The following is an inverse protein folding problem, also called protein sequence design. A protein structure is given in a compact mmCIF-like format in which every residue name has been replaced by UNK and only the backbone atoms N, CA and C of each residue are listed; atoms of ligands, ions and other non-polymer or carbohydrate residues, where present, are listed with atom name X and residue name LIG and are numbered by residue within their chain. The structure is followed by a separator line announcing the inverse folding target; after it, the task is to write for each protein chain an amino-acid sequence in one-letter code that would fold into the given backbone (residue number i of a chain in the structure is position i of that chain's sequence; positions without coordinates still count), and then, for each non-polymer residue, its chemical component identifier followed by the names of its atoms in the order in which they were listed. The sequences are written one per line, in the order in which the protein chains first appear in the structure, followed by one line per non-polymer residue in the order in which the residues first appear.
data_IF_219230175750
#
_entry.id   IF_219230175750
#
_cell.length_a   1.000
_cell.length_b   1.000
_cell.length_c   1.000
_cell.angle_alpha   90.00
_cell.angle_beta   90.00
_cell.angle_gamma   90.00
#
_symmetry.space_group_name_H-M   'P 1'
#
loop_
_entity.id
_entity.type
_entity.pdbx_description
1 polymer ?
#
# COMPACT_ATOMS: atom_id res chain seq x y z
N UNK A 1 6.93 -63.83 -12.17
CA UNK A 1 8.31 -62.81 -12.16
C UNK A 1 7.71 -61.80 -11.17
N UNK A 2 8.83 -61.50 -10.27
CA UNK A 2 10.03 -60.80 -9.84
C UNK A 2 9.80 -59.45 -10.54
N UNK A 3 10.08 -58.34 -9.67
CA UNK A 3 10.73 -58.23 -7.98
C UNK A 3 10.04 -56.80 -7.77
N UNK A 4 10.10 -56.75 -6.29
CA UNK A 4 11.50 -56.43 -5.07
C UNK A 4 11.86 -55.11 -5.29
N UNK A 5 11.73 -54.37 -4.01
CA UNK A 5 13.36 -53.40 -3.15
C UNK A 5 12.59 -51.87 -3.32
N UNK A 6 12.35 -51.26 -1.76
CA UNK A 6 12.93 -50.38 -1.32
C UNK A 6 13.91 -49.45 -1.37
N UNK A 7 14.00 -48.24 -0.57
CA UNK A 7 14.97 -47.42 -0.03
C UNK A 7 14.21 -46.52 0.09
N UNK A 8 14.43 -46.06 1.46
CA UNK A 8 15.29 -45.71 2.75
C UNK A 8 15.42 -44.22 2.96
N UNK A 9 14.62 -43.64 4.08
CA UNK A 9 15.23 -43.49 5.52
C UNK A 9 16.04 -42.31 5.68
N UNK A 10 16.01 -41.50 5.99
CA UNK A 10 16.53 -40.66 7.30
C UNK A 10 16.00 -39.03 7.31
N UNK A 11 15.23 -39.34 8.91
CA UNK A 11 15.76 -38.82 9.99
C UNK A 11 16.94 -37.51 9.84
N UNK A 12 16.50 -36.54 9.77
CA UNK A 12 17.57 -35.34 9.92
C UNK A 12 17.29 -34.99 11.56
N UNK A 13 19.36 -34.89 12.33
CA UNK A 13 19.18 -34.61 13.45
C UNK A 13 19.16 -33.39 14.09
N UNK A 14 18.31 -32.90 15.33
CA UNK A 14 18.11 -31.60 15.60
C UNK A 14 19.97 -31.66 16.55
N UNK A 15 20.43 -31.01 16.36
CA UNK A 15 21.67 -30.79 17.18
C UNK A 15 21.71 -29.78 17.88
N UNK A 16 21.62 -29.95 19.25
CA UNK A 16 21.89 -29.13 20.19
C UNK A 16 23.28 -27.96 20.13
N UNK A 17 22.94 -27.10 20.34
CA UNK A 17 23.97 -26.17 20.71
C UNK A 17 23.92 -25.25 21.68
N UNK A 18 24.24 -25.79 23.29
CA UNK A 18 24.74 -24.62 24.14
C UNK A 18 25.91 -24.63 24.39
N UNK A 19 26.12 -23.40 24.37
CA UNK A 19 26.94 -22.88 24.69
C UNK A 19 27.02 -22.09 25.60
N UNK A 20 28.22 -22.51 27.17
CA UNK A 20 28.20 -21.68 28.48
C UNK A 20 29.51 -20.69 28.23
N UNK A 21 29.79 -19.80 28.77
CA UNK A 21 30.61 -19.40 28.96
C UNK A 21 30.38 -17.52 29.04
N UNK A 22 30.15 -16.78 30.62
CA UNK A 22 31.22 -16.35 30.85
C UNK A 22 31.85 -15.53 30.13
N UNK A 23 32.03 -14.24 30.38
CA UNK A 23 33.44 -13.29 30.50
C UNK A 23 33.05 -12.41 31.37
N UNK A 24 33.39 -11.70 32.47
CA UNK A 24 33.35 -10.51 32.84
C UNK A 24 34.13 -9.36 32.55
N UNK A 25 33.54 -8.74 32.03
CA UNK A 25 34.50 -7.52 31.75
C UNK A 25 34.27 -6.25 32.83
N UNK A 26 35.48 -6.27 33.50
CA UNK A 26 35.47 -5.39 35.04
C UNK A 26 36.51 -4.06 33.48
N UNK A 27 36.30 -3.99 33.13
CA UNK A 27 36.74 -1.74 32.52
C UNK A 27 36.76 -0.81 33.55
N UNK A 28 38.39 -1.14 34.16
CA UNK A 28 38.68 0.42 34.66
C UNK A 28 38.78 1.58 33.70
N UNK A 29 37.54 2.20 34.12
CA UNK A 29 37.85 3.94 33.00
C UNK A 29 38.65 4.41 33.94
N UNK A 30 39.77 5.02 33.49
CA UNK A 30 40.45 6.00 33.98
C UNK A 30 39.87 7.33 33.52
N UNK A 31 39.58 8.69 34.51
CA UNK A 31 39.60 10.00 33.90
C UNK A 31 40.33 10.85 34.69
N UNK A 32 40.67 11.46 32.95
CA UNK A 32 41.80 12.58 33.75
C UNK A 32 42.44 13.08 31.88
N UNK A 33 41.34 13.56 31.40
CA UNK A 33 41.48 15.03 30.32
C UNK A 33 40.72 15.76 30.45
N UNK A 34 40.86 17.05 31.05
CA UNK A 34 39.90 18.25 30.65
C UNK A 34 40.10 18.68 29.11
N UNK A 35 39.21 18.37 28.59
CA UNK A 35 39.08 19.01 27.36
C UNK A 35 37.73 19.90 27.16
N UNK A 36 37.58 21.44 27.51
CA UNK A 36 36.50 22.13 27.21
C UNK A 36 36.07 22.22 26.17
N UNK A 37 34.91 21.34 25.72
CA UNK A 37 34.13 21.39 24.51
C UNK A 37 33.31 22.37 24.97
N UNK A 38 33.34 23.97 24.99
CA UNK A 38 32.18 24.33 24.69
C UNK A 38 31.08 24.15 24.25
N UNK A 39 30.37 23.60 24.47
CA UNK A 39 28.54 23.26 24.07
C UNK A 39 27.89 24.62 23.08
N UNK A 40 28.45 24.42 21.95
CA UNK A 40 27.28 25.57 21.18
C UNK A 40 26.02 24.57 20.85
N UNK A 41 25.01 24.36 22.04
CA UNK A 41 23.81 24.39 22.23
C UNK A 41 23.18 24.55 20.63
N UNK A 42 23.29 23.43 19.66
CA UNK A 42 23.02 23.71 18.29
C UNK A 42 21.60 23.00 18.92
N UNK A 43 20.21 23.99 19.09
CA UNK A 43 18.68 24.20 19.05
C UNK A 43 18.36 23.77 17.63
N UNK A 44 18.62 22.24 17.17
CA UNK A 44 17.82 21.51 16.35
C UNK A 44 16.26 22.08 16.48
N UNK A 45 15.79 23.09 15.43
CA UNK A 45 14.41 23.54 15.78
C UNK A 45 13.86 22.13 14.65
N UNK A 46 13.26 21.73 15.35
CA UNK A 46 12.81 20.34 14.74
C UNK A 46 11.26 20.93 13.98
N UNK A 47 11.59 21.27 12.87
CA UNK A 47 10.64 21.45 11.72
C UNK A 47 9.87 20.60 11.24
N UNK A 48 8.90 20.58 11.97
CA UNK A 48 8.04 19.71 11.95
C UNK A 48 7.00 20.18 11.07
N UNK A 49 7.39 19.65 9.50
CA UNK A 49 6.45 20.10 8.30
C UNK A 49 5.53 19.03 8.50
N UNK A 50 4.60 19.42 9.15
CA UNK A 50 3.17 19.29 8.62
C UNK A 50 2.56 19.39 7.36
N UNK A 51 3.36 18.48 7.09
CA UNK A 51 2.31 18.54 5.15
C UNK A 51 1.13 18.42 5.78
N UNK A 52 0.32 19.14 5.14
CA UNK A 52 -0.74 19.05 5.31
C UNK A 52 -0.90 19.24 3.62
N UNK A 53 -1.23 17.58 3.28
CA UNK A 53 -1.24 17.48 1.86
C UNK A 53 -2.84 17.68 1.09
N UNK A 54 -3.33 18.50 0.93
CA UNK A 54 -4.54 18.89 0.04
C UNK A 54 -5.33 17.35 -0.42
N UNK A 55 -6.00 16.75 0.48
CA UNK A 55 -6.75 15.77 -0.30
C UNK A 55 -7.84 15.96 -1.40
N UNK A 56 -7.80 15.73 -2.85
CA UNK A 56 -8.61 15.88 -3.35
C UNK A 56 -9.59 15.20 -3.55
N UNK A 57 -11.43 16.03 -4.15
CA UNK A 57 -12.21 15.38 -4.18
C UNK A 57 -12.43 14.86 -5.56
N UNK A 58 -13.40 14.10 -6.05
CA UNK A 58 -13.48 13.22 -7.03
C UNK A 58 -14.10 14.35 -7.61
N UNK A 59 -15.31 15.60 -7.75
CA UNK A 59 -15.60 16.66 -8.79
C UNK A 59 -14.83 17.15 -9.60
N UNK A 60 -13.97 17.38 -8.50
CA UNK A 60 -12.36 18.47 -9.10
C UNK A 60 -11.33 17.72 -10.05
N UNK A 61 -11.59 16.25 -10.26
CA UNK A 61 -11.27 15.10 -11.01
C UNK A 61 -11.03 15.77 -12.61
N UNK A 62 -10.17 16.11 -13.49
CA UNK A 62 -10.15 16.89 -14.65
C UNK A 62 -9.61 15.43 -15.54
N UNK A 63 -10.11 15.00 -16.62
CA UNK A 63 -9.34 14.21 -17.47
C UNK A 63 -7.61 14.49 -18.43
N UNK A 64 -7.08 13.52 -18.17
CA UNK A 64 -5.40 13.57 -18.45
C UNK A 64 -5.04 14.31 -17.49
N UNK A 65 -5.17 14.55 -15.85
CA UNK A 65 -4.43 15.09 -15.08
C UNK A 65 -4.06 14.36 -13.89
N UNK A 66 -2.65 14.60 -13.22
CA UNK A 66 -2.18 13.87 -12.09
C UNK A 66 -2.94 14.36 -10.70
N UNK A 67 -3.19 13.06 -10.08
CA UNK A 67 -4.53 13.21 -8.78
C UNK A 67 -3.23 12.93 -7.66
N UNK A 68 -2.75 14.09 -7.11
CA UNK A 68 -1.97 13.62 -5.71
C UNK A 68 -2.22 13.07 -5.12
N UNK A 69 -3.93 13.39 -4.44
CA UNK A 69 -3.90 12.48 -2.85
C UNK A 69 -5.66 12.55 -3.07
N UNK A 70 -6.20 11.30 -2.72
CA UNK A 70 -7.21 11.54 -2.79
C UNK A 70 -8.14 10.03 -2.23
N UNK A 71 -9.05 10.07 -1.46
CA UNK A 71 -9.21 9.67 -0.53
C UNK A 71 -11.01 8.96 -0.90
N UNK A 72 -11.25 7.65 -1.28
CA UNK A 72 -12.49 7.26 -1.59
C UNK A 72 -12.78 6.24 -0.61
N UNK A 73 -14.36 5.53 -0.92
CA UNK A 73 -14.77 4.21 -0.66
C UNK A 73 -14.92 3.23 -1.51
N UNK A 74 -14.72 2.14 -1.37
CA UNK A 74 -14.68 1.35 -2.31
C UNK A 74 -16.58 1.04 -2.14
N UNK A 75 -16.97 1.00 -3.30
CA UNK A 75 -18.45 0.37 -3.16
C UNK A 75 -18.80 -1.07 -4.06
N UNK A 76 -17.89 -1.22 -4.78
CA UNK A 76 -18.15 -2.71 -5.34
C UNK A 76 -16.58 -3.14 -5.89
N UNK A 77 -16.48 -4.43 -5.97
CA UNK A 77 -14.75 -4.53 -6.89
C UNK A 77 -15.82 -6.04 -7.66
N UNK A 78 -15.73 -5.49 -8.97
CA UNK A 78 -15.39 -6.62 -10.25
C UNK A 78 -14.73 -7.58 -10.62
N UNK A 79 -15.10 -8.60 -10.71
CA UNK A 79 -14.13 -9.74 -11.13
C UNK A 79 -12.87 -9.11 -11.94
N UNK A 80 -11.91 -9.89 -11.88
CA UNK A 80 -10.68 -9.76 -12.01
C UNK A 80 -10.78 -10.45 -13.72
N UNK A 81 -10.30 -9.45 -15.22
CA UNK A 81 -10.21 -10.55 -16.36
C UNK A 81 -9.21 -10.26 -16.94
N UNK A 82 -8.61 -11.24 -17.58
CA UNK A 82 -7.56 -10.93 -18.31
C UNK A 82 -7.83 -10.62 -19.61
N UNK A 83 -6.56 -9.56 -19.88
CA UNK A 83 -6.53 -8.79 -21.45
C UNK A 83 -5.10 -9.65 -22.19
N UNK A 84 -5.10 -9.55 -23.15
CA UNK A 84 -4.09 -9.98 -24.05
C UNK A 84 -3.58 -8.30 -24.57
N UNK A 85 -2.17 -8.21 -24.66
CA UNK A 85 -1.81 -7.16 -24.61
C UNK A 85 -1.77 -7.10 -26.46
N UNK A 86 -1.18 -5.78 -26.79
CA UNK A 86 -0.49 -6.16 -28.67
C UNK A 86 0.34 -7.07 -28.61
N UNK A 87 1.35 -6.88 -27.58
CA UNK A 87 2.51 -7.93 -27.45
C UNK A 87 2.48 -9.42 -27.01
N UNK A 88 0.89 -9.70 -27.27
CA UNK A 88 1.05 -11.03 -26.85
C UNK A 88 0.76 -11.39 -24.91
N UNK A 89 1.34 -10.86 -24.19
CA UNK A 89 1.81 -10.52 -23.06
C UNK A 89 -0.04 -10.73 -22.15
N UNK A 90 -0.14 -11.29 -21.29
CA UNK A 90 -1.45 -12.07 -20.24
C UNK A 90 -1.39 -10.58 -19.24
N UNK A 91 -2.31 -10.07 -19.23
CA UNK A 91 -2.32 -9.16 -17.72
C UNK A 91 -3.43 -9.32 -17.50
N UNK A 92 -3.95 -9.20 -15.97
CA UNK A 92 -4.76 -8.62 -15.19
C UNK A 92 -5.68 -7.66 -14.93
N UNK A 93 -6.65 -7.24 -15.73
CA UNK A 93 -7.60 -5.92 -15.18
C UNK A 93 -8.45 -6.09 -14.02
N UNK A 94 -8.51 -5.26 -13.27
CA UNK A 94 -9.78 -5.47 -12.16
C UNK A 94 -10.17 -4.12 -12.21
N UNK A 95 -11.15 -3.66 -12.43
CA UNK A 95 -12.19 -2.78 -11.91
C UNK A 95 -12.85 -2.63 -10.65
N UNK A 96 -12.62 -1.26 -10.31
CA UNK A 96 -13.38 -0.92 -8.74
C UNK A 96 -14.05 -0.01 -8.62
N UNK A 97 -15.39 0.28 -8.36
CA UNK A 97 -16.07 1.08 -8.05
C UNK A 97 -15.96 1.79 -6.88
N UNK A 98 -15.30 3.24 -7.09
CA UNK A 98 -15.28 4.14 -5.46
C UNK A 98 -16.27 5.31 -5.76
N UNK A 99 -16.48 5.46 -4.89
CA UNK A 99 -17.39 6.98 -4.80
C UNK A 99 -16.59 7.87 -3.27
N UNK A 100 -17.62 9.00 -2.99
CA UNK A 100 -16.89 10.14 -2.59
C UNK A 100 -18.39 10.62 -2.10
N UNK A 101 -18.39 11.63 -1.10
CA UNK A 101 -19.53 12.46 -1.45
C UNK A 101 -20.17 13.48 -2.42
N UNK A 102 -18.55 13.75 -3.31
CA UNK A 102 -18.74 14.42 -4.33
C UNK A 102 -19.58 13.54 -5.84
N UNK A 103 -18.74 12.40 -5.83
CA UNK A 103 -19.58 12.11 -6.98
C UNK A 103 -18.97 10.22 -6.74
N UNK A 104 -18.88 9.54 -8.10
CA UNK A 104 -18.59 7.85 -8.31
C UNK A 104 -17.43 7.71 -9.51
N UNK A 105 -16.70 7.15 -8.84
CA UNK A 105 -15.47 7.18 -10.24
C UNK A 105 -14.76 5.70 -10.19
N UNK A 106 -14.65 5.01 -11.90
CA UNK A 106 -14.36 3.76 -11.87
C UNK A 106 -12.66 3.65 -11.89
N UNK A 107 -12.16 3.15 -11.02
CA UNK A 107 -10.70 2.29 -10.30
C UNK A 107 -10.26 1.45 -10.93
N UNK A 108 -9.14 1.32 -11.92
CA UNK A 108 -8.71 0.29 -13.03
C UNK A 108 -7.54 -0.03 -12.31
N UNK A 109 -7.72 -1.44 -11.95
CA UNK A 109 -6.18 -1.97 -11.06
C UNK A 109 -5.48 -2.81 -12.42
N UNK A 110 -4.40 -2.09 -12.59
CA UNK A 110 -3.80 -3.14 -13.19
C UNK A 110 -2.74 -4.20 -12.89
N UNK A 111 -2.48 -5.10 -13.48
CA UNK A 111 -1.27 -6.56 -12.97
C UNK A 111 -1.80 -7.78 -12.48
N UNK A 112 -1.03 -8.64 -11.95
CA UNK A 112 -1.26 -9.67 -11.18
C UNK A 112 -1.02 -9.37 -9.43
N UNK A 113 -2.12 -9.01 -8.57
CA UNK A 113 -1.98 -9.49 -7.13
C UNK A 113 -2.63 -7.84 -6.54
N UNK A 114 -2.84 -6.89 -7.34
CA UNK A 114 -3.10 -5.59 -7.02
C UNK A 114 -4.66 -5.59 -6.49
N UNK A 115 -5.59 -6.90 -6.93
CA UNK A 115 -7.18 -7.16 -6.94
C UNK A 115 -7.34 -7.87 -5.56
N UNK A 116 -6.48 -8.65 -4.90
CA UNK A 116 -6.57 -8.98 -3.85
C UNK A 116 -6.71 -8.23 -2.58
N UNK A 117 -5.95 -7.05 -2.26
CA UNK A 117 -5.57 -6.09 -1.49
C UNK A 117 -7.00 -5.24 -1.13
N UNK A 118 -8.31 -5.02 -2.37
CA UNK A 118 -9.25 -4.38 -1.98
C UNK A 118 -10.24 -5.43 -1.46
N UNK A 119 -10.99 -4.31 -0.73
CA UNK A 119 -12.26 -5.19 0.01
C UNK A 119 -13.21 -4.32 -0.32
N UNK A 120 -14.63 -4.19 -0.35
CA UNK A 120 -15.94 -3.81 -0.87
C UNK A 120 -15.77 -2.94 0.81
N UNK A 121 -16.48 -2.20 0.56
CA UNK A 121 -16.78 -0.94 2.04
C UNK A 121 -15.58 -0.50 2.63
N UNK A 122 -13.95 -0.51 2.50
CA UNK A 122 -13.16 0.04 2.59
C UNK A 122 -13.00 1.31 2.14
N UNK A 123 -12.06 1.66 2.79
CA UNK A 123 -11.90 4.06 2.63
C UNK A 123 -10.52 2.98 1.84
N UNK A 124 -9.91 3.35 1.00
CA UNK A 124 -8.47 3.61 -0.15
C UNK A 124 -8.37 5.33 -0.26
N UNK A 125 -6.68 5.62 0.42
CA UNK A 125 -5.76 6.38 -0.22
C UNK A 125 -5.19 6.10 -1.43
N UNK A 126 -5.42 6.68 -2.58
CA UNK A 126 -4.92 7.13 -3.77
C UNK A 126 -3.80 7.72 -3.39
N UNK A 127 -2.49 7.57 -3.97
CA UNK A 127 -1.40 8.84 -4.00
C UNK A 127 -0.93 8.77 -5.40
N UNK A 128 -0.50 9.89 -6.13
CA UNK A 128 -0.21 10.04 -7.55
C UNK A 128 -0.83 9.08 -8.55
N UNK A 129 -2.46 9.28 -8.51
CA UNK A 129 -3.11 8.70 -9.59
C UNK A 129 -3.17 9.51 -10.80
N UNK A 130 -3.69 8.98 -11.75
CA UNK A 130 -3.80 9.39 -13.10
C UNK A 130 -5.04 9.48 -13.66
N UNK A 131 -6.24 10.71 -13.64
CA UNK A 131 -7.27 10.48 -14.15
C UNK A 131 -7.28 10.72 -15.50
N UNK A 132 -7.72 9.56 -16.66
CA UNK A 132 -8.34 9.43 -17.40
C UNK A 132 -10.15 9.13 -18.07
N UNK A 133 -10.56 9.96 -18.98
CA UNK A 133 -11.39 9.95 -19.85
C UNK A 133 -11.49 8.52 -20.56
N UNK A 134 -12.49 7.66 -20.40
CA UNK A 134 -12.84 6.35 -20.85
C UNK A 134 -14.22 6.21 -21.17
N UNK A 135 -15.01 6.52 -22.69
CA UNK A 135 -16.55 6.72 -23.00
C UNK A 135 -17.38 7.37 -22.25
N UNK A 136 -16.78 8.51 -22.16
CA UNK A 136 -16.89 9.83 -21.50
C UNK A 136 -17.73 9.25 -19.67
N UNK A 137 -17.02 8.65 -19.26
CA UNK A 137 -16.54 8.57 -17.99
C UNK A 137 -15.07 8.59 -17.45
N UNK A 138 -14.50 9.58 -16.36
CA UNK A 138 -13.20 9.62 -15.40
C UNK A 138 -12.87 8.24 -14.58
N UNK A 139 -12.01 7.69 -15.65
CA UNK A 139 -11.14 6.80 -15.05
C UNK A 139 -9.94 6.77 -14.09
N UNK A 140 -9.71 6.56 -12.82
CA UNK A 140 -8.61 6.51 -11.92
C UNK A 140 -8.09 5.58 -12.56
N UNK A 141 -6.65 5.56 -12.68
CA UNK A 141 -5.72 4.49 -12.47
C UNK A 141 -4.02 4.91 -12.02
N UNK A 142 -3.54 4.11 -11.71
CA UNK A 142 -2.17 4.15 -11.12
C UNK A 142 -0.94 4.34 -12.19
N UNK A 143 -0.34 5.89 -11.68
CA UNK A 143 0.65 6.53 -12.32
C UNK A 143 1.93 5.70 -12.18
N UNK A 144 3.18 6.17 -12.78
CA UNK A 144 4.64 5.00 -12.82
C UNK A 144 5.13 4.95 -11.12
N UNK A 145 4.74 6.24 -10.68
CA UNK A 145 4.53 6.49 -9.18
C UNK A 145 3.49 6.65 -8.30
N UNK A 146 2.33 6.10 -8.49
CA UNK A 146 1.21 6.04 -7.55
C UNK A 146 1.16 4.66 -7.16
N UNK A 147 0.76 4.41 -6.08
CA UNK A 147 0.49 3.53 -4.93
C UNK A 147 -1.30 3.57 -3.96
N UNK A 148 -1.55 3.32 -3.98
CA UNK A 148 -2.48 2.85 -2.74
C UNK A 148 -2.24 2.19 -1.58
N UNK A 149 -3.38 2.69 -0.49
CA UNK A 149 -2.94 1.82 0.53
C UNK A 149 -4.38 2.09 1.82
N UNK A 150 -5.05 1.29 2.33
CA UNK A 150 -6.18 0.65 2.98
C UNK A 150 -5.95 1.87 3.94
N UNK A 151 -6.57 2.98 4.13
CA UNK A 151 -6.92 3.90 5.52
C UNK A 151 -7.71 3.11 6.63
N UNK A 152 -7.97 3.25 7.86
CA UNK A 152 -8.66 3.76 8.56
C UNK A 152 -10.10 4.35 8.55
N UNK A 153 -11.36 4.41 8.73
CA UNK A 153 -12.68 4.34 8.09
C UNK A 153 -12.69 6.29 9.50
N UNK A 154 -12.33 7.00 8.81
CA UNK A 154 -12.22 8.53 9.61
C UNK A 154 -14.08 8.94 10.14
N UNK A 155 -15.21 8.50 9.05
CA UNK A 155 -15.87 8.70 9.12
C UNK A 155 -16.45 10.13 8.54
N UNK A 156 -15.57 10.65 7.67
CA UNK A 156 -15.24 11.70 6.41
C UNK A 156 -16.14 10.87 5.68
N UNK A 157 -16.21 9.65 5.14
CA UNK A 157 -16.92 9.53 3.64
C UNK A 157 -18.18 8.94 4.18
N UNK A 158 -18.96 9.16 3.15
CA UNK A 158 -20.88 8.28 3.13
C UNK A 158 -20.69 7.01 3.14
N UNK A 159 -21.55 6.26 3.90
CA UNK A 159 -21.84 4.78 4.17
C UNK A 159 -22.16 4.14 2.92
N UNK A 160 -21.89 3.32 2.40
CA UNK A 160 -22.05 2.44 1.51
C UNK A 160 -23.37 2.53 1.08
N UNK A 161 -24.41 1.64 1.67
CA UNK A 161 -25.86 2.00 1.77
C UNK A 161 -26.55 3.22 1.15
N UNK A 162 -26.10 4.25 1.36
CA UNK A 162 -26.55 5.72 0.78
C UNK A 162 -26.01 5.91 -0.46
N UNK A 163 -24.72 5.84 -1.09
CA UNK A 163 -23.94 5.69 -2.34
C UNK A 163 -24.93 4.26 -3.35
N UNK A 164 -25.17 3.70 -2.80
CA UNK A 164 -26.02 2.70 -4.39
C UNK A 164 -27.47 3.23 -4.37
N UNK A 165 -28.35 3.87 -2.88
CA UNK A 165 -29.51 4.10 -3.39
C UNK A 165 -29.85 5.31 -4.46
N UNK A 166 -29.03 6.35 -4.56
CA UNK A 166 -29.23 7.46 -5.55
C UNK A 166 -28.44 6.94 -6.91
N UNK A 167 -28.39 5.84 -7.26
CA UNK A 167 -28.48 5.11 -8.57
C UNK A 167 -29.83 4.66 -8.64
N UNK A 168 -30.93 5.60 -8.73
CA UNK A 168 -32.03 5.06 -9.78
C UNK A 168 -32.06 6.05 -10.84
#
# INVERSE_FOLDING_TARGET
MHLYREFGSTAWPLLNLRFAGQHSCIAQYAPSSSMSCTTRKTQLHVRTCSATGSVLKLKDLEADKNVSDLLVRVVSVAPPRIISTRTGRKTQLTEVLVADETGTAVFSLWGFGESGSVSAGKVIRITNGWAKEWQGKIQLSLGRSGSFEEVPDDGSLPSISELKSNKA
#
